data_IF_457946783435
#
_entry.id   IF_457946783435
#
_cell.length_a   1.000
_cell.length_b   1.000
_cell.length_c   1.000
_cell.angle_alpha   90.00
_cell.angle_beta   90.00
_cell.angle_gamma   90.00
#
_symmetry.space_group_name_H-M   'P 1'
#
loop_
_entity.id
_entity.type
_entity.pdbx_description
1 polymer ?
#
# COMPACT_ATOMS: atom_id res chain seq x y z
N UNK A 1 14.05 -52.51 36.30
CA UNK A 1 13.38 -52.21 35.06
C UNK A 1 14.84 -50.99 34.39
N UNK A 2 15.14 -51.38 33.84
CA UNK A 2 16.36 -50.15 33.13
C UNK A 2 15.51 -49.16 32.20
N UNK A 3 15.61 -48.23 32.91
CA UNK A 3 14.72 -46.66 32.23
C UNK A 3 16.12 -46.57 31.08
N UNK A 4 15.41 -46.75 29.48
CA UNK A 4 16.20 -46.87 28.84
C UNK A 4 16.14 -44.95 28.53
N UNK A 5 17.76 -44.60 29.00
CA UNK A 5 17.43 -42.98 28.99
C UNK A 5 17.51 -42.52 27.43
N UNK A 6 16.67 -41.53 26.22
CA UNK A 6 16.37 -41.23 25.93
C UNK A 6 17.77 -40.25 25.21
N UNK A 7 18.38 -40.36 24.45
CA UNK A 7 19.40 -39.66 23.93
C UNK A 7 18.68 -38.61 22.93
N UNK A 8 18.39 -37.46 23.81
CA UNK A 8 17.94 -36.61 22.87
C UNK A 8 19.10 -35.37 22.76
N UNK A 9 20.33 -35.89 22.69
CA UNK A 9 21.62 -34.56 22.45
C UNK A 9 21.65 -34.49 20.99
N UNK A 10 21.10 -35.35 19.56
CA UNK A 10 21.21 -35.10 18.58
C UNK A 10 20.09 -34.20 18.32
N UNK A 11 18.63 -34.12 18.95
CA UNK A 11 18.13 -33.48 18.42
C UNK A 11 17.61 -31.89 19.08
N UNK A 12 18.44 -31.67 20.44
CA UNK A 12 18.78 -30.58 20.29
C UNK A 12 20.09 -29.61 19.94
N UNK A 13 20.71 -30.15 18.73
CA UNK A 13 21.95 -29.78 18.03
C UNK A 13 21.26 -29.39 16.63
N UNK A 14 19.63 -29.87 16.29
CA UNK A 14 19.18 -29.54 14.88
C UNK A 14 18.15 -28.15 15.54
N UNK A 15 17.78 -28.84 16.69
CA UNK A 15 16.40 -27.42 17.00
C UNK A 15 17.07 -26.01 16.93
N UNK A 16 17.75 -25.70 16.79
CA UNK A 16 18.41 -23.79 16.37
C UNK A 16 17.83 -23.72 14.75
N UNK A 17 18.22 -24.63 13.96
CA UNK A 17 18.19 -25.01 12.68
C UNK A 17 16.63 -25.10 12.05
N UNK A 18 15.92 -25.74 12.71
CA UNK A 18 14.77 -25.97 12.87
C UNK A 18 14.37 -24.73 13.17
N UNK A 19 14.06 -23.85 14.32
CA UNK A 19 13.85 -22.87 14.77
C UNK A 19 13.56 -21.67 13.69
N UNK A 20 15.39 -21.45 13.41
CA UNK A 20 15.49 -20.81 12.19
C UNK A 20 14.40 -20.94 10.55
N UNK A 21 14.45 -21.84 10.51
CA UNK A 21 13.52 -22.50 9.25
C UNK A 21 12.39 -22.58 9.20
N UNK A 22 12.19 -22.29 10.68
CA UNK A 22 10.32 -22.61 10.84
C UNK A 22 10.02 -20.76 10.86
N UNK A 23 11.02 -19.47 11.24
CA UNK A 23 10.60 -18.91 11.55
C UNK A 23 10.93 -17.94 10.08
N UNK A 24 12.19 -18.12 9.47
CA UNK A 24 12.18 -17.25 8.46
C UNK A 24 12.21 -17.92 7.11
N UNK A 25 11.15 -18.90 7.42
CA UNK A 25 11.20 -19.42 5.76
C UNK A 25 9.86 -20.22 5.79
N UNK A 26 9.01 -21.08 6.72
CA UNK A 26 7.72 -21.55 6.69
C UNK A 26 6.77 -20.67 7.62
N UNK A 27 7.27 -19.55 8.28
CA UNK A 27 5.98 -18.91 8.85
C UNK A 27 5.72 -18.00 7.47
N UNK A 28 6.85 -16.62 7.13
CA UNK A 28 6.25 -16.13 5.97
C UNK A 28 5.54 -17.07 4.85
N UNK A 29 5.91 -18.12 4.59
CA UNK A 29 5.15 -18.92 3.67
C UNK A 29 3.74 -19.74 3.56
N UNK A 30 3.63 -20.03 5.25
CA UNK A 30 2.60 -20.37 5.64
C UNK A 30 1.53 -18.63 5.66
N UNK A 31 1.77 -17.97 5.55
CA UNK A 31 1.29 -16.58 6.08
C UNK A 31 1.14 -16.10 4.63
N UNK A 32 1.35 -15.76 3.97
CA UNK A 32 1.52 -15.48 2.10
C UNK A 32 0.15 -16.72 1.57
N UNK A 33 0.39 -17.73 1.71
CA UNK A 33 -0.40 -18.81 1.62
C UNK A 33 -2.16 -18.54 2.27
N UNK A 34 -2.25 -18.03 3.31
CA UNK A 34 -3.21 -17.67 3.86
C UNK A 34 -3.89 -16.39 2.83
N UNK A 35 -2.93 -15.48 2.82
CA UNK A 35 -3.41 -14.77 2.20
C UNK A 35 -3.44 -14.33 1.10
N UNK A 36 -3.53 -15.37 0.22
CA UNK A 36 -3.98 -16.16 -0.69
C UNK A 36 -5.43 -16.37 -0.94
N UNK A 37 -5.52 -16.55 0.17
CA UNK A 37 -7.34 -17.53 0.16
C UNK A 37 -8.41 -16.71 1.33
N UNK A 38 -7.17 -15.76 1.99
CA UNK A 38 -8.17 -14.81 2.93
C UNK A 38 -8.09 -13.32 2.52
N UNK A 39 -9.30 -12.27 2.75
CA UNK A 39 -9.10 -11.20 2.59
C UNK A 39 -9.80 -10.50 3.68
N UNK A 40 -8.17 -9.84 4.21
CA UNK A 40 -8.49 -9.26 5.42
C UNK A 40 -9.89 -7.88 5.61
N UNK A 41 -9.29 -7.68 4.19
CA UNK A 41 -10.40 -6.45 3.37
C UNK A 41 -12.08 -6.19 3.14
N UNK A 42 -12.23 -7.66 3.57
CA UNK A 42 -13.38 -8.09 2.35
C UNK A 42 -14.58 -7.84 2.75
N UNK A 43 -15.11 -7.27 4.47
CA UNK A 43 -16.02 -7.18 4.78
C UNK A 43 -15.85 -5.40 5.99
N UNK A 44 -16.71 -4.26 5.41
CA UNK A 44 -16.61 -3.63 6.97
C UNK A 44 -17.75 -3.99 7.95
N UNK A 45 -17.63 -3.90 8.99
CA UNK A 45 -18.65 -3.78 10.05
C UNK A 45 -19.29 -2.12 10.40
N UNK A 46 -20.19 -2.74 10.38
CA UNK A 46 -21.25 -1.28 11.05
C UNK A 46 -21.30 -1.17 12.25
N UNK A 47 -21.35 -0.09 12.65
CA UNK A 47 -20.88 0.63 14.00
C UNK A 47 -22.16 0.67 14.61
N UNK A 48 -23.28 0.51 16.37
CA UNK A 48 -24.10 1.34 16.38
C UNK A 48 -23.88 2.40 16.67
N UNK A 49 -23.12 2.80 17.00
CA UNK A 49 -22.52 4.08 17.56
C UNK A 49 -21.18 4.40 16.78
N UNK A 50 -21.00 5.77 16.34
CA UNK A 50 -19.77 6.23 15.84
C UNK A 50 -18.78 6.39 16.70
N UNK A 51 -18.23 5.13 17.46
CA UNK A 51 -17.37 4.51 17.95
C UNK A 51 -16.75 3.28 17.59
N UNK A 52 -15.48 2.71 17.70
CA UNK A 52 -14.99 1.51 17.24
C UNK A 52 -15.19 0.49 18.53
N UNK A 53 -15.50 0.68 19.30
CA UNK A 53 -15.60 -0.17 21.03
C UNK A 53 -17.09 -0.48 20.74
N UNK A 54 -17.80 0.04 19.63
CA UNK A 54 -19.35 -0.32 20.28
C UNK A 54 -20.05 -1.28 19.38
N UNK A 55 -20.99 -2.09 19.51
CA UNK A 55 -21.48 -3.18 19.08
C UNK A 55 -21.83 -3.25 17.69
N UNK A 56 -21.83 -4.59 16.61
CA UNK A 56 -21.87 -4.15 15.28
C UNK A 56 -23.28 -4.34 15.38
N UNK A 57 -23.76 -3.84 14.19
CA UNK A 57 -24.89 -3.59 13.60
C UNK A 57 -25.47 -4.66 12.42
N UNK A 58 -24.52 -4.41 11.62
CA UNK A 58 -24.54 -5.20 10.34
C UNK A 58 -23.01 -5.47 9.60
N UNK A 59 -22.65 -5.67 8.75
CA UNK A 59 -21.67 -5.18 7.86
C UNK A 59 -21.78 -4.94 6.54
N UNK A 60 -20.87 -4.52 5.35
CA UNK A 60 -21.10 -4.48 4.02
C UNK A 60 -19.99 -5.25 3.65
N UNK A 61 -20.13 -6.09 2.59
CA UNK A 61 -18.92 -6.31 1.40
C UNK A 61 -18.46 -4.91 0.75
N UNK A 62 -16.91 -5.07 0.04
CA UNK A 62 -16.53 -4.14 -0.18
C UNK A 62 -17.23 -3.96 -1.65
N UNK A 63 -17.38 -2.70 -1.78
CA UNK A 63 -17.55 -2.31 -3.30
C UNK A 63 -19.38 -2.40 -3.31
N UNK A 64 -19.37 -2.61 -2.21
CA UNK A 64 -21.49 -2.37 -1.44
C UNK A 64 -21.63 -0.72 -1.77
N UNK A 65 -22.82 -0.77 -2.53
CA UNK A 65 -23.23 0.83 -2.52
C UNK A 65 -24.21 1.27 -1.60
N UNK A 66 -23.95 2.50 -1.35
CA UNK A 66 -24.75 2.84 0.43
C UNK A 66 -24.44 4.33 -0.19
N UNK A 67 -25.77 4.78 0.66
CA UNK A 67 -26.50 6.08 0.74
C UNK A 67 -25.31 6.64 2.55
N UNK A 68 -25.38 7.74 1.88
CA UNK A 68 -24.97 9.06 3.45
C UNK A 68 -25.70 9.51 3.82
N UNK A 69 -26.45 9.41 5.38
CA UNK A 69 -27.28 9.89 6.11
C UNK A 69 -26.89 10.84 6.89
N UNK A 70 -25.81 11.15 7.38
CA UNK A 70 -25.21 12.28 8.18
C UNK A 70 -23.42 11.75 8.16
N UNK A 71 -23.06 12.55 9.25
CA UNK A 71 -21.86 12.47 9.33
C UNK A 71 -21.67 13.05 11.13
N UNK A 72 -20.62 12.85 11.74
CA UNK A 72 -20.11 12.99 12.79
C UNK A 72 -18.92 13.15 13.27
N UNK A 73 -18.45 14.52 13.77
CA UNK A 73 -16.88 14.39 13.88
C UNK A 73 -16.51 13.71 15.49
N UNK A 74 -15.41 12.71 15.57
CA UNK A 74 -14.97 12.76 16.93
C UNK A 74 -13.62 13.40 17.12
N UNK A 75 -13.89 13.67 18.63
CA UNK A 75 -12.38 13.82 18.89
C UNK A 75 -11.38 12.81 19.13
N UNK A 76 -10.28 13.64 18.20
CA UNK A 76 -9.11 12.34 18.47
C UNK A 76 -8.11 12.54 19.72
N UNK A 77 -8.39 11.66 20.21
CA UNK A 77 -7.45 11.74 21.80
C UNK A 77 -5.54 11.17 21.23
N UNK A 78 -4.90 12.17 21.43
CA UNK A 78 -3.82 11.90 20.78
C UNK A 78 -3.21 10.33 21.02
N UNK A 79 -3.66 9.11 20.64
CA UNK A 79 -3.52 8.25 21.15
C UNK A 79 -3.37 6.99 20.28
N UNK A 80 -3.44 7.47 19.03
CA UNK A 80 -3.58 6.42 17.84
C UNK A 80 -2.10 6.17 16.71
N UNK A 81 -1.61 5.12 17.43
CA UNK A 81 -0.53 5.15 17.21
C UNK A 81 -0.27 5.06 15.17
N UNK A 82 0.36 5.04 14.46
CA UNK A 82 0.53 4.96 13.10
C UNK A 82 -0.33 4.66 11.92
N UNK A 83 -1.69 4.71 12.55
CA UNK A 83 -3.00 5.02 11.66
C UNK A 83 -2.66 5.80 10.28
N UNK A 84 -1.69 5.60 9.70
CA UNK A 84 -1.67 6.02 8.14
C UNK A 84 -2.92 6.77 7.19
N UNK A 85 -3.68 7.67 6.90
CA UNK A 85 -5.08 7.88 5.98
C UNK A 85 -5.93 7.99 7.11
N UNK A 86 -5.73 8.65 8.57
CA UNK A 86 -7.60 9.16 9.05
C UNK A 86 -7.37 10.13 7.76
N UNK A 87 -9.16 10.46 7.62
CA UNK A 87 -9.52 11.51 6.94
C UNK A 87 -10.08 12.53 8.57
N UNK A 88 -9.36 13.35 8.70
CA UNK A 88 -9.53 14.05 9.89
C UNK A 88 -10.30 15.75 9.45
N UNK A 89 -11.27 15.89 10.35
CA UNK A 89 -11.52 17.56 10.09
C UNK A 89 -10.53 18.57 11.47
N UNK A 90 -9.62 19.52 10.99
CA UNK A 90 -9.80 20.80 11.74
C UNK A 90 -10.59 21.69 12.27
N UNK A 91 -10.89 21.81 13.50
CA UNK A 91 -11.18 22.81 14.27
C UNK A 91 -10.66 23.89 15.19
N UNK A 92 -11.19 25.08 14.42
CA UNK A 92 -10.52 26.57 15.40
C UNK A 92 -11.11 26.60 17.00
N UNK A 93 -10.47 27.07 17.86
CA UNK A 93 -11.59 27.19 18.88
C UNK A 93 -10.80 29.26 18.78
N UNK A 94 -12.11 30.02 18.26
CA UNK A 94 -11.88 31.48 18.01
C UNK A 94 -12.40 32.29 18.67
N UNK A 95 -11.96 33.51 19.62
CA UNK A 95 -12.71 34.72 20.24
C UNK A 95 -12.82 35.67 19.21
N UNK A 96 -14.02 36.07 18.99
CA UNK A 96 -13.67 37.70 18.41
C UNK A 96 -14.80 38.18 18.45
N UNK A 97 -15.70 39.00 17.90
CA UNK A 97 -16.70 40.30 17.58
C UNK A 97 -17.81 39.30 16.56
N UNK A 98 -18.85 38.99 17.10
CA UNK A 98 -19.85 38.75 16.16
C UNK A 98 -20.64 40.17 15.48
N UNK A 99 -21.89 39.74 14.77
CA UNK A 99 -22.44 40.95 14.15
C UNK A 99 -22.82 41.73 14.63
N UNK A 100 -23.57 41.43 15.84
CA UNK A 100 -24.22 42.44 17.00
C UNK A 100 -23.10 43.25 17.72
N UNK A 101 -21.57 43.01 17.59
CA UNK A 101 -20.68 43.49 17.98
C UNK A 101 -20.22 43.20 19.89
N UNK A 102 -20.96 41.92 19.95
CA UNK A 102 -20.86 41.27 21.49
C UNK A 102 -19.26 40.19 21.05
N UNK A 103 -18.21 39.92 22.22
CA UNK A 103 -17.72 39.25 22.05
C UNK A 103 -18.00 37.94 22.47
N UNK A 104 -17.65 36.98 21.27
CA UNK A 104 -17.84 35.29 21.54
C UNK A 104 -16.67 34.35 21.44
N UNK A 105 -16.77 33.45 22.07
CA UNK A 105 -15.39 32.41 22.15
C UNK A 105 -16.12 31.33 21.35
N UNK A 106 -15.69 30.29 20.90
CA UNK A 106 -16.29 28.87 20.30
C UNK A 106 -15.25 28.38 18.96
N UNK A 107 -16.40 27.47 18.54
CA UNK A 107 -15.92 26.64 17.42
C UNK A 107 -15.85 26.87 16.11
N UNK A 108 -15.34 27.17 14.99
CA UNK A 108 -15.55 27.36 14.03
C UNK A 108 -14.56 26.15 13.14
N UNK A 109 -14.58 25.50 11.76
CA UNK A 109 -14.08 24.33 11.13
C UNK A 109 -13.18 25.16 10.17
N UNK A 110 -12.23 24.74 10.33
CA UNK A 110 -10.71 25.51 9.43
C UNK A 110 -10.96 25.63 8.56
N UNK A 111 -11.96 24.80 7.42
CA UNK A 111 -12.71 25.47 6.09
C UNK A 111 -12.98 26.52 5.98
N UNK A 112 -13.37 27.36 6.96
CA UNK A 112 -14.01 28.39 7.05
C UNK A 112 -12.80 29.88 7.62
N UNK A 113 -11.83 29.45 8.15
CA UNK A 113 -10.66 30.31 8.37
C UNK A 113 -9.59 30.95 7.48
N UNK A 114 -8.86 31.48 7.04
CA UNK A 114 -7.88 31.86 6.74
C UNK A 114 -7.09 32.11 8.04
N UNK A 115 -5.74 31.53 8.52
CA UNK A 115 -4.83 31.52 9.10
C UNK A 115 -4.08 33.07 8.87
N UNK A 116 -3.26 34.25 9.53
CA UNK A 116 -2.85 34.63 9.22
C UNK A 116 -1.57 35.18 9.97
N UNK A 117 -1.49 34.40 11.08
CA UNK A 117 -0.02 34.44 12.25
C UNK A 117 0.02 32.87 13.01
N UNK A 118 0.61 32.61 12.60
CA UNK A 118 1.55 31.25 13.53
C UNK A 118 2.62 31.44 14.07
N UNK A 119 2.86 31.01 15.46
CA UNK A 119 3.78 30.77 15.76
C UNK A 119 4.94 30.21 15.42
N UNK A 120 6.19 30.48 15.95
CA UNK A 120 7.61 29.71 15.23
C UNK A 120 7.43 28.14 15.19
N UNK A 121 6.26 27.60 15.96
CA UNK A 121 6.53 25.97 15.75
C UNK A 121 5.39 25.44 14.76
N UNK A 122 4.36 26.63 14.48
CA UNK A 122 3.24 26.57 13.07
C UNK A 122 1.90 26.64 13.79
N UNK A 123 1.78 26.87 15.48
CA UNK A 123 1.01 26.66 15.71
C UNK A 123 -0.50 28.16 15.21
N UNK A 124 -1.41 27.88 15.06
CA UNK A 124 -2.22 29.15 14.85
C UNK A 124 -2.55 30.34 15.53
N UNK A 125 -2.26 31.51 15.41
CA UNK A 125 -2.25 32.53 16.13
C UNK A 125 -3.30 33.43 15.94
N UNK A 126 -3.67 33.70 15.03
CA UNK A 126 -5.06 34.32 14.38
C UNK A 126 -5.13 34.38 12.88
N UNK A 127 -6.52 34.21 12.86
CA UNK A 127 -7.20 33.92 11.81
C UNK A 127 -7.95 34.74 10.67
N UNK A 128 -8.46 35.06 10.12
CA UNK A 128 -9.74 35.90 9.41
C UNK A 128 -11.06 34.91 8.97
N UNK A 129 -12.08 35.26 9.14
CA UNK A 129 -12.72 34.29 8.44
C UNK A 129 -12.91 34.82 6.84
N UNK A 130 -12.90 33.15 6.04
CA UNK A 130 -13.16 33.34 4.76
C UNK A 130 -14.53 33.93 4.18
N UNK A 131 -14.69 34.21 2.80
CA UNK A 131 -15.76 35.08 2.42
C UNK A 131 -16.10 33.61 1.71
N UNK A 132 -17.52 33.07 1.71
CA UNK A 132 -18.12 32.64 0.83
C UNK A 132 -18.53 33.29 -0.36
N UNK A 133 -18.07 32.74 -1.43
CA UNK A 133 -18.77 33.19 -2.80
C UNK A 133 -19.80 32.58 -3.50
N UNK A 134 -20.86 32.79 -3.65
CA UNK A 134 -21.67 32.19 -4.31
C UNK A 134 -23.17 33.06 -3.91
N UNK A 135 -23.70 32.98 -5.05
CA UNK A 135 -25.18 33.45 -5.27
C UNK A 135 -26.02 33.18 -4.26
N UNK A 136 -26.19 32.25 -3.68
CA UNK A 136 -27.01 31.81 -1.93
C UNK A 136 -26.26 31.45 -0.59
N UNK A 137 -24.92 31.41 -0.78
CA UNK A 137 -24.11 31.48 0.50
C UNK A 137 -24.25 32.09 1.77
N UNK A 138 -24.61 31.50 2.80
CA UNK A 138 -24.56 32.63 3.80
C UNK A 138 -23.26 33.43 4.24
N UNK A 139 -23.29 34.63 3.93
CA UNK A 139 -21.60 35.30 4.18
C UNK A 139 -21.28 35.08 5.52
N UNK A 140 -21.69 34.77 6.86
CA UNK A 140 -21.46 34.77 7.80
C UNK A 140 -20.57 33.09 8.00
N UNK A 141 -20.19 33.17 9.25
CA UNK A 141 -19.79 32.03 9.84
C UNK A 141 -20.19 31.22 11.08
N UNK A 142 -21.05 30.66 11.16
CA UNK A 142 -21.56 29.84 12.48
C UNK A 142 -20.23 29.48 13.35
N UNK A 143 -20.36 29.75 14.63
CA UNK A 143 -19.57 29.87 15.91
C UNK A 143 -20.32 28.46 16.60
N UNK A 144 -19.78 27.39 17.30
CA UNK A 144 -20.00 26.60 17.93
C UNK A 144 -19.79 26.32 19.05
N UNK A 145 -20.16 25.82 19.99
CA UNK A 145 -20.22 25.86 21.41
C UNK A 145 -19.23 24.51 21.81
N UNK A 146 -19.48 23.49 20.91
CA UNK A 146 -17.97 22.58 20.69
C UNK A 146 -17.65 22.12 18.93
N UNK A 147 -16.41 21.25 19.16
CA UNK A 147 -16.00 21.56 17.65
C UNK A 147 -16.96 20.21 17.26
N UNK A 148 -17.95 20.51 16.66
CA UNK A 148 -18.73 19.86 15.95
C UNK A 148 -20.19 21.08 14.93
N UNK A 149 -20.56 20.37 13.94
CA UNK A 149 -21.76 21.01 13.29
C UNK A 149 -22.81 20.89 13.70
N UNK A 150 -23.12 19.77 15.01
CA UNK A 150 -24.55 19.32 15.77
C UNK A 150 -24.14 20.06 17.18
N UNK A 151 -23.06 21.30 17.03
CA UNK A 151 -23.15 21.63 18.17
C UNK A 151 -24.43 22.64 18.64
N UNK A 152 -24.33 23.19 19.56
CA UNK A 152 -25.23 24.47 19.89
C UNK A 152 -24.53 25.58 19.41
N UNK A 153 -25.18 26.81 18.41
CA UNK A 153 -24.74 27.73 17.75
C UNK A 153 -24.81 28.36 18.77
N UNK A 154 -23.60 29.23 19.22
CA UNK A 154 -23.37 30.38 20.31
C UNK A 154 -23.11 31.90 19.44
N UNK A 155 -23.26 31.93 18.14
CA UNK A 155 -23.00 33.18 17.69
C UNK A 155 -22.08 32.99 16.04
N UNK A 156 -22.38 34.32 15.94
CA UNK A 156 -22.26 34.23 13.83
C UNK A 156 -21.00 35.54 13.54
N UNK A 157 -20.27 34.97 12.77
CA UNK A 157 -18.97 35.92 12.56
C UNK A 157 -19.04 36.45 11.02
N UNK A 158 -18.58 37.99 11.16
CA UNK A 158 -19.18 38.10 9.62
C UNK A 158 -18.21 37.79 8.89
N UNK A 159 -17.96 38.24 7.29
CA UNK A 159 -16.69 37.82 6.32
C UNK A 159 -15.82 38.88 6.68
N UNK A 160 -14.07 37.77 6.72
CA UNK A 160 -13.34 39.06 7.12
C UNK A 160 -13.13 39.06 8.16
N UNK A 161 -14.10 38.87 9.31
CA UNK A 161 -13.77 39.37 10.28
C UNK A 161 -12.51 38.90 11.63
N UNK A 162 -12.12 39.76 12.12
CA UNK A 162 -10.21 39.02 12.70
C UNK A 162 -10.69 38.73 13.99
N UNK A 163 -9.94 37.51 14.58
CA UNK A 163 -9.78 36.53 15.48
C UNK A 163 -8.59 36.11 15.78
N UNK A 164 -8.71 35.50 17.43
CA UNK A 164 -7.74 35.26 17.65
C UNK A 164 -8.03 33.50 17.69
N UNK A 165 -7.09 32.53 17.76
CA UNK A 165 -6.96 31.33 17.74
C UNK A 165 -6.60 30.73 19.01
N UNK A 166 -7.42 30.52 20.00
CA UNK A 166 -7.17 29.80 21.44
C UNK A 166 -6.42 28.44 21.11
N UNK A 167 -7.28 27.59 20.52
CA UNK A 167 -6.94 26.44 21.06
C UNK A 167 -7.25 25.68 19.21
N UNK A 168 -6.98 23.93 18.92
CA UNK A 168 -7.11 23.28 17.51
C UNK A 168 -7.27 22.41 18.19
N UNK A 169 -8.64 21.81 17.62
CA UNK A 169 -9.27 19.98 17.86
C UNK A 169 -9.06 19.84 16.10
N UNK A 170 -8.42 18.02 16.38
CA UNK A 170 -8.95 17.14 15.39
C UNK A 170 -9.76 16.10 15.69
N UNK A 171 -10.54 16.04 14.63
CA UNK A 171 -11.79 15.42 14.90
C UNK A 171 -11.52 14.15 13.78
N UNK A 172 -11.68 12.98 13.87
CA UNK A 172 -11.95 11.88 12.94
C UNK A 172 -13.75 12.12 12.38
N UNK A 173 -13.24 11.94 11.24
CA UNK A 173 -14.80 12.03 10.97
C UNK A 173 -15.24 10.38 10.38
N UNK A 174 -16.73 10.48 10.87
CA UNK A 174 -17.32 9.09 10.73
C UNK A 174 -19.18 9.50 9.91
N UNK A 175 -19.24 8.68 8.72
CA UNK A 175 -20.58 8.23 8.01
C UNK A 175 -21.62 7.61 8.62
N UNK A 176 -22.52 7.77 8.98
CA UNK A 176 -23.96 6.87 9.19
C UNK A 176 -24.12 6.36 8.04
N UNK A 177 -24.16 5.18 7.38
CA UNK A 177 -24.47 4.51 6.15
C UNK A 177 -26.19 3.49 6.43
N UNK A 178 -26.46 3.73 5.06
CA UNK A 178 -27.42 2.96 5.06
C UNK A 178 -27.20 1.83 3.41
N UNK A 179 -27.27 0.75 3.88
CA UNK A 179 -27.67 -0.26 2.19
C UNK A 179 -27.91 -0.97 2.43
N UNK A 180 -28.34 -2.01 1.17
CA UNK A 180 -28.68 -3.23 1.20
C UNK A 180 -27.81 -4.23 0.56
N UNK A 181 -27.93 -5.42 1.32
CA UNK A 181 -27.23 -6.59 1.39
C UNK A 181 -28.13 -7.80 1.53
N UNK A 182 -27.64 -8.99 0.58
CA UNK A 182 -28.77 -10.18 0.28
C UNK A 182 -29.69 -10.02 0.87
N UNK A 183 -30.89 -8.71 -0.04
CA UNK A 183 -32.10 -8.23 0.34
C UNK A 183 -32.61 -7.94 1.91
N UNK A 184 -31.84 -7.41 2.68
CA UNK A 184 -31.82 -6.97 4.43
C UNK A 184 -30.88 -5.35 4.13
N UNK A 185 -31.74 -4.34 4.45
CA UNK A 185 -31.21 -3.26 4.73
C UNK A 185 -30.34 -2.84 6.49
N UNK A 186 -29.46 -2.59 5.96
CA UNK A 186 -28.35 -2.37 7.04
C UNK A 186 -28.45 -1.35 7.43
N UNK A 187 -28.04 -0.35 8.16
CA UNK A 187 -27.61 1.02 8.86
C UNK A 187 -26.42 0.96 10.34
N UNK A 188 -25.83 1.80 10.35
CA UNK A 188 -24.73 1.84 11.26
C UNK A 188 -23.63 2.90 10.52
N UNK A 189 -22.88 2.85 11.65
CA UNK A 189 -21.60 4.04 11.46
C UNK A 189 -20.75 3.83 11.02
N UNK A 190 -20.05 3.91 10.27
CA UNK A 190 -18.16 3.78 9.93
C UNK A 190 -16.93 4.66 9.87
N UNK A 191 -16.14 4.96 9.57
CA UNK A 191 -15.06 5.94 9.94
C UNK A 191 -15.09 6.15 8.29
N UNK A 192 -14.97 7.47 7.65
CA UNK A 192 -15.20 7.90 6.42
C UNK A 192 -14.15 7.75 5.64
N UNK A 193 -12.93 7.14 6.20
CA UNK A 193 -11.75 6.31 5.78
C UNK A 193 -12.03 4.97 4.78
N UNK A 194 -13.37 4.14 5.43
CA UNK A 194 -13.52 3.22 4.55
C UNK A 194 -14.56 3.36 3.57
N UNK A 195 -15.09 4.89 3.28
CA UNK A 195 -16.39 4.94 2.19
C UNK A 195 -15.51 5.80 1.20
N UNK A 196 -15.61 5.85 0.01
CA UNK A 196 -15.71 6.50 -1.14
C UNK A 196 -16.76 7.54 -1.26
N UNK A 197 -17.01 8.30 -0.85
CA UNK A 197 -17.99 9.59 -1.33
C UNK A 197 -18.29 9.83 -2.77
N UNK A 198 -19.13 10.00 -3.03
CA UNK A 198 -19.22 10.31 -4.78
C UNK A 198 -19.92 11.56 -4.87
N UNK A 199 -19.66 12.42 -5.71
CA UNK A 199 -19.40 14.08 -6.04
C UNK A 199 -20.98 14.69 -5.49
N UNK A 200 -21.85 13.80 -5.26
CA UNK A 200 -23.21 14.78 -4.98
C UNK A 200 -23.14 14.06 -3.15
N UNK A 201 -22.04 13.98 -2.67
CA UNK A 201 -21.87 13.95 -1.10
C UNK A 201 -23.44 12.96 -0.11
N UNK A 202 -24.24 12.28 -1.43
CA UNK A 202 -25.24 11.54 -0.50
C UNK A 202 -25.21 10.01 -0.60
N UNK A 203 -24.17 9.91 -1.63
CA UNK A 203 -23.97 8.30 -1.96
C UNK A 203 -22.94 8.11 -1.90
N UNK A 204 -22.20 6.58 -1.96
CA UNK A 204 -20.54 6.55 -2.18
C UNK A 204 -21.03 4.81 -2.26
N UNK A 205 -19.69 4.58 -2.04
CA UNK A 205 -19.15 3.36 -1.70
C UNK A 205 -18.41 2.55 -1.03
N UNK A 206 -18.61 1.36 -0.45
CA UNK A 206 -17.30 0.68 0.60
C UNK A 206 -16.11 0.30 0.03
N UNK A 207 -14.49 0.92 0.17
CA UNK A 207 -13.72 1.00 -0.42
C UNK A 207 -13.11 0.53 0.07
N UNK A 208 -13.21 -0.53 1.41
CA UNK A 208 -12.75 -1.46 1.59
C UNK A 208 -13.13 -1.72 3.20
N UNK A 209 -13.19 -3.05 3.59
CA UNK A 209 -13.00 -3.70 5.01
C UNK A 209 -12.33 -3.21 6.11
N UNK A 210 -12.07 -4.12 7.17
CA UNK A 210 -11.83 -4.30 8.31
C UNK A 210 -11.58 -5.50 8.80
N UNK A 211 -12.82 -6.30 8.15
CA UNK A 211 -12.82 -7.87 8.81
C UNK A 211 -13.28 -8.72 7.80
N UNK A 212 -11.92 -10.09 7.47
CA UNK A 212 -11.34 -10.43 6.61
C UNK A 212 -12.47 -11.93 6.20
N UNK A 213 -12.26 -12.30 5.01
CA UNK A 213 -13.30 -13.15 4.72
C UNK A 213 -12.40 -14.24 3.75
N UNK A 214 -12.88 -15.82 3.66
CA UNK A 214 -12.58 -16.16 2.66
C UNK A 214 -12.84 -16.25 1.38
N UNK A 215 -11.88 -15.88 0.59
CA UNK A 215 -11.76 -15.95 -0.82
C UNK A 215 -11.21 -16.90 -1.93
N UNK A 216 -12.04 -17.15 -3.31
CA UNK A 216 -11.21 -17.62 -4.36
C UNK A 216 -10.94 -16.26 -5.71
N UNK A 217 -11.54 -15.09 -4.98
CA UNK A 217 -11.43 -14.08 -6.21
C UNK A 217 -10.25 -13.43 -6.48
N UNK A 218 -9.30 -13.34 -5.34
CA UNK A 218 -7.62 -13.16 -6.13
C UNK A 218 -7.30 -14.53 -7.48
N UNK A 219 -7.35 -15.69 -6.88
CA UNK A 219 -7.07 -16.53 -7.88
C UNK A 219 -8.10 -16.23 -9.42
N UNK A 220 -9.55 -16.43 -10.05
CA UNK A 220 -10.17 -15.98 -10.24
C UNK A 220 -9.93 -15.13 -11.46
N UNK A 221 -9.60 -13.49 -10.49
CA UNK A 221 -8.63 -12.24 -11.20
C UNK A 221 -7.45 -12.29 -11.60
N UNK A 222 -6.72 -13.47 -11.26
CA UNK A 222 -5.42 -13.96 -12.01
C UNK A 222 -5.78 -15.01 -13.40
N UNK A 223 -6.51 -15.79 -13.26
CA UNK A 223 -6.70 -17.13 -14.17
C UNK A 223 -7.15 -15.74 -14.87
N UNK A 224 -7.88 -14.59 -14.76
CA UNK A 224 -8.69 -14.18 -16.00
C UNK A 224 -8.19 -12.72 -16.28
N UNK A 225 -7.16 -12.30 -15.91
CA UNK A 225 -5.67 -11.77 -16.50
C UNK A 225 -5.47 -11.91 -17.70
N UNK A 226 -5.46 -10.72 -18.36
CA UNK A 226 -5.21 -11.10 -20.28
C UNK A 226 -3.64 -11.23 -20.28
N UNK A 227 -2.97 -11.01 -19.05
CA UNK A 227 -1.33 -11.07 -19.13
C UNK A 227 -0.95 -12.33 -18.67
N UNK A 228 -1.66 -12.99 -17.47
CA UNK A 228 -1.65 -14.57 -17.02
C UNK A 228 -1.05 -15.46 -17.84
N UNK A 229 -1.28 -15.86 -18.55
CA UNK A 229 -1.08 -16.96 -19.78
C UNK A 229 0.06 -16.93 -20.52
N UNK A 230 0.07 -15.09 -21.10
CA UNK A 230 1.58 -15.10 -21.57
C UNK A 230 2.54 -15.05 -20.75
N UNK A 231 2.07 -14.76 -19.63
CA UNK A 231 3.38 -14.78 -18.26
C UNK A 231 3.80 -16.23 -18.17
N UNK A 232 3.30 -16.92 -17.82
CA UNK A 232 3.26 -18.38 -17.80
C UNK A 232 3.85 -18.74 -18.73
N UNK A 233 3.64 -18.93 -19.66
CA UNK A 233 4.41 -19.27 -21.42
C UNK A 233 5.69 -19.05 -21.49
N UNK A 234 5.81 -17.98 -21.40
CA UNK A 234 7.46 -17.08 -21.21
C UNK A 234 8.10 -17.66 -20.11
N UNK A 235 7.36 -17.48 -18.89
CA UNK A 235 8.46 -18.00 -17.49
C UNK A 235 8.96 -19.97 -17.98
N UNK A 236 7.58 -20.54 -18.72
CA UNK A 236 7.91 -22.76 -18.99
C UNK A 236 9.02 -22.41 -19.59
N UNK A 237 9.07 -21.41 -21.06
CA UNK A 237 9.89 -21.52 -22.05
C UNK A 237 10.88 -21.42 -21.76
N UNK A 238 11.31 -20.60 -20.43
CA UNK A 238 12.19 -19.57 -20.07
C UNK A 238 13.11 -20.69 -19.50
N UNK A 239 12.66 -21.82 -18.82
CA UNK A 239 12.35 -23.06 -18.02
C UNK A 239 12.54 -24.10 -18.70
N UNK A 240 12.54 -24.80 -20.10
CA UNK A 240 12.49 -25.52 -20.66
C UNK A 240 13.99 -25.19 -21.37
N UNK A 241 14.46 -24.02 -21.34
CA UNK A 241 15.61 -23.91 -22.33
C UNK A 241 17.20 -23.66 -21.33
N UNK A 242 16.31 -22.87 -20.08
CA UNK A 242 17.62 -22.73 -19.22
C UNK A 242 17.92 -24.09 -18.62
N UNK A 243 16.98 -24.83 -18.20
CA UNK A 243 17.64 -25.66 -17.19
C UNK A 243 18.48 -27.19 -17.68
N UNK A 244 17.74 -27.33 -19.31
CA UNK A 244 18.40 -28.34 -19.71
C UNK A 244 19.95 -27.94 -20.31
N UNK A 245 20.08 -26.28 -20.72
CA UNK A 245 21.38 -25.69 -20.86
C UNK A 245 22.32 -25.98 -19.73
N UNK A 246 22.00 -25.58 -18.92
CA UNK A 246 22.35 -25.84 -17.19
C UNK A 246 23.25 -26.78 -17.51
N UNK A 247 22.06 -27.92 -17.70
CA UNK A 247 22.58 -29.74 -17.43
C UNK A 247 23.44 -30.07 -18.23
N UNK A 248 23.76 -29.49 -19.56
CA UNK A 248 24.44 -29.95 -20.79
C UNK A 248 25.79 -29.65 -20.38
N UNK A 249 25.66 -28.13 -20.05
CA UNK A 249 27.01 -27.39 -19.35
C UNK A 249 27.89 -28.07 -18.27
N UNK A 250 26.82 -28.72 -17.23
CA UNK A 250 27.37 -29.11 -16.10
C UNK A 250 28.04 -30.77 -16.18
N UNK A 251 27.35 -31.27 -17.71
CA UNK A 251 28.12 -32.68 -17.69
C UNK A 251 29.03 -32.47 -18.76
N UNK A 252 29.16 -31.74 -19.48
CA UNK A 252 30.50 -30.80 -20.56
C UNK A 252 31.50 -30.52 -19.59
N UNK A 253 31.26 -30.25 -18.16
CA UNK A 253 32.25 -29.87 -17.58
C UNK A 253 33.20 -30.88 -16.32
N UNK A 254 31.87 -32.01 -16.16
CA UNK A 254 31.80 -33.08 -15.51
C UNK A 254 32.63 -34.08 -16.39
N UNK A 255 32.78 -34.14 -17.61
CA UNK A 255 33.66 -34.99 -18.08
C UNK A 255 34.83 -34.21 -18.66
N UNK A 256 35.16 -32.90 -18.74
CA UNK A 256 36.21 -32.21 -18.55
C UNK A 256 37.28 -32.69 -17.70
N UNK A 257 36.40 -32.27 -16.33
CA UNK A 257 37.22 -32.89 -14.80
C UNK A 257 37.91 -33.94 -15.49
N UNK A 258 36.92 -35.13 -15.80
CA UNK A 258 37.51 -36.60 -15.93
C UNK A 258 38.10 -37.13 -16.63
N UNK A 259 38.26 -36.29 -17.70
CA UNK A 259 38.79 -36.39 -18.90
C UNK A 259 40.49 -36.25 -18.72
N UNK A 260 40.97 -35.84 -17.67
CA UNK A 260 42.27 -35.37 -17.30
C UNK A 260 42.94 -34.58 -18.31
N UNK A 261 42.52 -33.34 -19.06
CA UNK A 261 43.64 -32.60 -20.44
C UNK A 261 44.13 -32.02 -19.66
N UNK A 262 45.29 -32.22 -20.27
CA UNK A 262 46.21 -30.98 -20.32
C UNK A 262 46.25 -29.57 -19.22
N UNK A 263 45.21 -28.59 -19.76
CA UNK A 263 44.67 -28.00 -19.39
C UNK A 263 43.13 -27.50 -18.17
N UNK A 264 42.72 -29.12 -18.02
CA UNK A 264 41.60 -29.06 -17.49
C UNK A 264 41.51 -28.10 -15.96
N UNK A 265 42.76 -27.58 -15.56
CA UNK A 265 42.82 -26.73 -14.45
C UNK A 265 42.20 -25.21 -14.81
N UNK A 266 42.56 -24.53 -15.97
CA UNK A 266 42.15 -23.31 -16.69
C UNK A 266 40.97 -23.27 -16.88
N UNK A 267 40.34 -24.46 -17.48
CA UNK A 267 38.80 -25.04 -17.41
C UNK A 267 37.80 -24.36 -16.52
N UNK A 268 38.13 -25.20 -15.13
CA UNK A 268 37.70 -25.14 -13.97
C UNK A 268 37.76 -23.78 -13.57
N UNK A 269 39.03 -23.02 -13.89
CA UNK A 269 38.59 -21.71 -13.13
C UNK A 269 37.89 -20.49 -13.58
N UNK A 270 38.01 -20.94 -15.29
CA UNK A 270 36.76 -19.70 -15.89
C UNK A 270 35.79 -20.32 -15.76
N UNK A 271 34.95 -21.50 -15.39
CA UNK A 271 34.08 -22.51 -15.10
C UNK A 271 33.80 -21.69 -13.25
N UNK A 272 34.22 -21.79 -12.56
CA UNK A 272 34.30 -21.36 -11.26
C UNK A 272 33.98 -19.35 -11.75
N UNK A 273 34.67 -18.85 -12.15
CA UNK A 273 34.31 -17.16 -12.08
C UNK A 273 33.22 -16.95 -11.54
N UNK A 274 31.93 -17.49 -12.40
CA UNK A 274 30.52 -16.82 -11.80
C UNK A 274 29.96 -17.33 -10.68
N UNK A 275 29.98 -18.75 -10.34
CA UNK A 275 29.63 -18.97 -9.11
C UNK A 275 30.08 -18.63 -7.97
N UNK A 276 31.48 -17.46 -8.32
CA UNK A 276 31.54 -16.70 -7.31
C UNK A 276 31.00 -15.60 -7.05
N UNK A 277 30.10 -15.04 -7.98
CA UNK A 277 29.69 -13.52 -8.26
C UNK A 277 28.52 -13.50 -7.79
N UNK A 278 28.05 -12.54 -7.21
CA UNK A 278 26.84 -12.40 -6.22
C UNK A 278 25.77 -12.38 -8.26
N UNK A 279 24.29 -12.68 -7.30
CA UNK A 279 23.79 -12.63 -8.79
C UNK A 279 23.10 -11.67 -8.99
N UNK A 280 23.24 -10.47 -7.95
CA UNK A 280 22.95 -9.13 -8.12
C UNK A 280 23.63 -8.26 -8.68
N UNK A 281 25.47 -8.47 -8.73
CA UNK A 281 25.98 -7.95 -9.34
C UNK A 281 26.13 -8.19 -10.93
N UNK A 282 26.00 -9.47 -10.92
CA UNK A 282 26.08 -10.39 -12.64
C UNK A 282 24.33 -9.20 -13.35
N UNK A 283 23.32 -9.41 -12.66
CA UNK A 283 22.32 -8.29 -12.75
C UNK A 283 22.69 -7.18 -13.34
N UNK A 284 23.74 -6.22 -12.43
CA UNK A 284 24.30 -4.74 -12.53
C UNK A 284 24.74 -5.17 -14.04
N UNK A 285 25.51 -5.82 -13.92
CA UNK A 285 26.42 -6.05 -15.23
C UNK A 285 26.17 -6.04 -16.23
N UNK A 286 24.74 -6.85 -16.48
CA UNK A 286 24.30 -7.64 -17.68
C UNK A 286 22.95 -6.52 -18.04
N UNK A 287 22.76 -5.55 -17.07
CA UNK A 287 21.82 -4.05 -17.34
C UNK A 287 22.80 -3.22 -17.79
N UNK A 288 23.81 -3.02 -17.63
CA UNK A 288 25.12 -1.85 -18.37
C UNK A 288 25.60 -2.74 -19.60
N UNK A 289 25.26 -3.97 -19.63
CA UNK A 289 25.83 -4.65 -21.66
C UNK A 289 24.62 -4.36 -22.50
N UNK A 290 23.32 -4.22 -21.83
CA UNK A 290 22.21 -4.14 -22.91
C UNK A 290 21.58 -3.09 -22.92
N UNK A 291 21.93 -1.58 -22.14
CA UNK A 291 21.56 -0.61 -22.45
C UNK A 291 21.94 -0.05 -24.06
N UNK A 292 21.11 1.07 -24.23
CA UNK A 292 21.03 1.54 -25.45
C UNK A 292 22.41 1.73 -25.71
N UNK A 293 23.17 2.48 -25.23
CA UNK A 293 24.53 3.19 -24.92
C UNK A 293 25.67 2.15 -24.42
N UNK A 294 25.02 0.93 -24.21
CA UNK A 294 26.01 -0.06 -23.36
C UNK A 294 27.08 -0.32 -24.08
N UNK A 295 28.11 -2.06 -23.23
CA UNK A 295 29.08 -2.55 -24.07
C UNK A 295 29.19 -3.11 -25.39
N UNK A 296 27.45 -3.88 -25.65
CA UNK A 296 26.79 -4.47 -26.76
C UNK A 296 26.85 -3.53 -27.80
N UNK A 297 26.61 -2.59 -27.82
CA UNK A 297 25.89 -1.60 -28.67
C UNK A 297 27.41 -1.08 -29.24
N UNK A 298 28.48 -0.46 -28.70
CA UNK A 298 29.42 0.02 -28.55
C UNK A 298 30.24 -0.93 -29.84
N UNK A 299 30.68 -1.81 -29.10
CA UNK A 299 31.54 -3.29 -29.59
C UNK A 299 30.53 -3.33 -31.29
N UNK A 300 29.27 -3.85 -31.30
CA UNK A 300 29.23 -3.96 -32.75
C UNK A 300 28.71 -2.80 -33.47
N UNK A 301 28.86 -1.34 -33.14
CA UNK A 301 28.80 -0.61 -33.89
C UNK A 301 30.20 -0.22 -34.35
N UNK A 302 31.53 -0.66 -33.58
CA UNK A 302 33.25 -0.76 -33.67
C UNK A 302 33.59 -1.21 -34.64
N UNK A 303 32.42 -2.63 -34.27
CA UNK A 303 33.03 -3.60 -35.53
C UNK A 303 31.97 -3.39 -37.08
N UNK A 304 31.08 -2.21 -36.99
CA UNK A 304 30.35 -1.70 -38.26
C UNK A 304 29.15 -2.82 -38.36
N UNK A 305 28.94 -3.65 -37.31
CA UNK A 305 28.08 -4.75 -38.06
C UNK A 305 26.56 -3.82 -37.48
N UNK A 306 26.54 -3.08 -36.34
CA UNK A 306 25.10 -2.24 -36.64
C UNK A 306 25.41 -0.47 -36.86
N UNK A 307 24.63 0.17 -37.77
CA UNK A 307 24.76 1.60 -37.92
C UNK A 307 24.43 2.48 -36.94
N UNK A 308 23.11 1.70 -36.30
CA UNK A 308 22.63 2.78 -35.07
C UNK A 308 22.35 2.03 -33.84
N UNK A 309 22.64 2.54 -32.34
CA UNK A 309 21.92 1.87 -31.02
C UNK A 309 20.77 1.20 -31.26
N UNK A 310 20.79 -0.28 -31.42
CA UNK A 310 19.04 -0.84 -30.61
C UNK A 310 18.91 -1.17 -29.45
N UNK A 311 17.82 -0.63 -29.46
CA UNK A 311 17.13 -1.32 -27.77
C UNK A 311 16.72 -2.50 -27.41
N UNK A 312 17.50 -3.51 -26.78
CA UNK A 312 17.39 -4.45 -26.33
C UNK A 312 16.53 -5.04 -25.56
N UNK A 313 15.99 -4.08 -24.38
CA UNK A 313 15.19 -3.88 -23.96
C UNK A 313 13.73 -3.99 -24.13
N UNK A 314 13.39 -3.58 -25.24
CA UNK A 314 11.94 -3.02 -25.36
C UNK A 314 10.89 -4.09 -25.25
N UNK A 315 9.26 -4.03 -25.23
CA UNK A 315 8.46 -5.00 -25.61
C UNK A 315 8.52 -5.60 -26.88
N UNK A 316 8.74 -5.12 -27.63
CA UNK A 316 9.17 -4.90 -29.06
C UNK A 316 9.98 -6.23 -29.68
N UNK A 317 11.40 -5.81 -28.68
CA UNK A 317 12.44 -6.91 -28.74
C UNK A 317 12.07 -7.93 -27.86
N UNK A 318 11.25 -9.11 -27.41
CA UNK A 318 10.81 -9.81 -26.53
C UNK A 318 11.82 -11.21 -26.97
N UNK A 319 12.24 -11.24 -28.02
CA UNK A 319 13.57 -12.24 -28.72
C UNK A 319 14.89 -12.02 -27.69
N UNK A 320 15.19 -10.49 -27.40
CA UNK A 320 16.42 -10.37 -27.15
C UNK A 320 16.29 -10.00 -25.82
N UNK A 321 15.28 -10.32 -25.07
CA UNK A 321 14.86 -10.42 -23.16
C UNK A 321 15.03 -11.42 -22.91
N UNK A 322 14.72 -12.44 -23.69
CA UNK A 322 14.73 -13.63 -23.42
C UNK A 322 16.60 -14.19 -23.60
N UNK A 323 16.98 -14.02 -24.60
CA UNK A 323 18.51 -14.33 -25.06
C UNK A 323 19.19 -13.65 -23.60
N UNK A 324 18.80 -12.38 -23.16
CA UNK A 324 19.68 -11.75 -21.97
C UNK A 324 19.32 -12.81 -20.90
N UNK A 325 18.27 -13.03 -20.51
CA UNK A 325 17.83 -13.30 -19.42
C UNK A 325 18.86 -15.13 -19.73
N UNK A 326 19.14 -15.62 -20.65
CA UNK A 326 19.56 -16.93 -20.89
C UNK A 326 21.38 -17.01 -20.94
N UNK A 327 21.22 -15.89 -21.33
CA UNK A 327 23.13 -15.28 -20.83
C UNK A 327 23.31 -15.04 -19.45
N UNK A 328 22.56 -14.13 -18.34
CA UNK A 328 22.44 -14.16 -17.30
C UNK A 328 22.41 -15.28 -16.22
N UNK A 329 21.64 -16.45 -16.72
CA UNK A 329 21.55 -17.60 -16.02
C UNK A 329 22.63 -18.64 -16.54
N UNK A 330 23.29 -19.04 -17.40
CA UNK A 330 24.20 -19.51 -18.32
C UNK A 330 25.58 -18.86 -17.79
N UNK A 331 25.62 -17.86 -17.00
CA UNK A 331 27.31 -17.40 -16.81
C UNK A 331 27.64 -17.99 -15.10
#
# INVERSE_FOLDING_TARGET
MKKKRRNLAPYWLILPSLVYLALFFAYPMARGLILSVWDDEALLPLRSEANLESSESGSFHQGTQVEILGQQGNLLTDTLGDEVNLLTELWFNVTGEDVDGNNIEGWVPESRIRVREEADDGTPLMGTVRRRLGSGADPLTTVFAEPSENAAEIGKLEASAEMQIADTATLEVWYQIRGEEDGQTYEGWVPSRFIQVFGDEVSGRVDRGTSGEFTLGFFEKMFNDRFFGPAVRTTLLLMVIIIPTQFVLAIIMALVIQARLKFNSIFLYIFAIPLGVSDLAVGILFFSIFTQNGLLNSILQGLGLIDAAQPYLTADTRGWIIAAILSFWVT
#
